data_IF_006935657585
#
_entry.id   IF_006935657585
#
_cell.length_a   1.000
_cell.length_b   1.000
_cell.length_c   1.000
_cell.angle_alpha   90.00
_cell.angle_beta   90.00
_cell.angle_gamma   90.00
#
_symmetry.space_group_name_H-M   'P 1'
#
loop_
_entity.id
_entity.type
_entity.pdbx_description
1 polymer ?
#
# COMPACT_ATOMS: atom_id res chain seq x y z
N UNK A 1 8.51 -10.15 -21.07
CA UNK A 1 9.98 -9.65 -20.52
C UNK A 1 10.07 -9.77 -19.47
N UNK A 2 11.29 -9.42 -18.86
CA UNK A 2 11.88 -9.24 -17.64
C UNK A 2 11.36 -7.73 -17.05
N UNK A 3 10.63 -7.44 -16.08
CA UNK A 3 10.56 -5.91 -15.62
C UNK A 3 10.17 -5.83 -14.12
N UNK A 4 9.94 -4.66 -13.49
CA UNK A 4 9.33 -4.16 -12.37
C UNK A 4 8.41 -4.32 -12.15
N UNK A 5 7.64 -5.63 -11.11
CA UNK A 5 6.49 -5.59 -11.20
C UNK A 5 5.71 -4.24 -10.44
N UNK A 6 4.84 -4.46 -10.55
CA UNK A 6 4.02 -3.16 -10.03
C UNK A 6 2.21 -3.89 -9.38
N UNK A 7 1.42 -3.44 -8.21
CA UNK A 7 2.56 -2.00 -7.43
C UNK A 7 3.15 -2.86 -6.13
N UNK A 8 3.43 -1.97 -5.55
CA UNK A 8 4.32 -3.03 -4.15
C UNK A 8 3.37 -2.46 -2.95
N UNK A 9 2.56 -1.98 -2.75
CA UNK A 9 1.60 -1.60 -1.63
C UNK A 9 0.39 -1.16 -2.90
N UNK A 10 -0.70 -1.44 -1.94
CA UNK A 10 -2.40 -1.07 -2.13
C UNK A 10 -2.95 -0.68 -0.64
N UNK A 11 -4.07 0.48 -1.13
CA UNK A 11 -4.81 0.75 -0.06
C UNK A 11 -6.15 1.32 -0.67
N UNK A 12 -7.51 1.37 -0.11
CA UNK A 12 -8.41 1.57 -0.81
C UNK A 12 -8.43 2.43 -2.11
N UNK A 13 -9.15 2.14 -2.96
CA UNK A 13 -9.30 2.50 -4.03
C UNK A 13 -10.48 2.41 -4.75
N UNK A 14 -11.91 1.56 -4.25
CA UNK A 14 -12.44 1.04 -4.80
C UNK A 14 -13.86 2.30 -4.50
N UNK A 15 -14.24 3.21 -5.37
CA UNK A 15 -15.35 4.19 -5.24
C UNK A 15 -16.60 3.84 -4.01
N UNK A 16 -16.92 2.78 -4.37
CA UNK A 16 -18.55 1.77 -3.48
C UNK A 16 -18.35 2.08 -2.05
N UNK A 17 -16.91 1.60 -1.56
CA UNK A 17 -16.13 1.71 -0.37
C UNK A 17 -15.56 3.05 0.16
N UNK A 18 -16.01 3.82 -0.89
CA UNK A 18 -14.68 5.29 -0.66
C UNK A 18 -14.30 6.49 0.15
N UNK A 19 -14.27 7.45 -0.71
CA UNK A 19 -13.65 8.61 0.52
C UNK A 19 -15.04 9.61 -0.05
N UNK A 20 -15.25 10.58 1.32
CA UNK A 20 -16.03 11.99 0.99
C UNK A 20 -14.76 13.01 0.73
N UNK A 21 -15.31 13.64 -0.54
CA UNK A 21 -14.49 15.28 -0.74
C UNK A 21 -15.30 16.07 -1.05
N UNK A 22 -14.75 17.24 -0.05
CA UNK A 22 -15.18 18.22 -0.09
C UNK A 22 -14.85 19.25 -1.32
N UNK A 23 -15.54 19.57 -2.11
CA UNK A 23 -15.23 20.19 -3.19
C UNK A 23 -16.02 21.61 -3.28
N UNK A 24 -15.54 22.69 -3.12
CA UNK A 24 -16.09 24.29 -3.71
C UNK A 24 -16.56 24.64 -4.80
N UNK A 25 -16.31 23.92 -6.05
CA UNK A 25 -16.74 23.98 -6.88
C UNK A 25 -18.18 23.28 -7.23
N UNK A 26 -17.81 22.15 -6.60
CA UNK A 26 -19.19 21.28 -6.73
C UNK A 26 -20.10 21.21 -5.38
N UNK A 27 -20.14 22.32 -4.76
CA UNK A 27 -20.90 22.98 -3.72
C UNK A 27 -20.55 21.79 -2.23
N UNK A 28 -19.64 21.46 -2.04
CA UNK A 28 -19.51 21.09 -0.52
C UNK A 28 -19.17 19.33 -0.45
N UNK A 29 -19.54 18.78 0.22
CA UNK A 29 -19.38 16.97 0.45
C UNK A 29 -19.92 16.39 -0.56
N UNK A 30 -18.86 15.66 -1.38
CA UNK A 30 -19.78 14.77 -2.59
C UNK A 30 -18.82 13.33 -2.13
N UNK A 31 -19.29 12.38 -2.48
CA UNK A 31 -18.92 10.65 -2.12
C UNK A 31 -18.90 9.95 -3.72
N UNK A 32 -18.81 8.94 -3.39
CA UNK A 32 -18.55 7.83 -4.78
C UNK A 32 -17.43 7.85 -5.25
N UNK A 33 -16.11 8.27 -4.44
CA UNK A 33 -14.77 8.71 -4.84
C UNK A 33 -13.69 7.46 -4.25
N UNK A 34 -13.06 7.29 -5.30
CA UNK A 34 -12.05 6.54 -5.22
C UNK A 34 -10.75 6.43 -6.29
N UNK A 35 -10.05 5.15 -6.06
CA UNK A 35 -9.11 5.22 -7.36
C UNK A 35 -7.88 5.41 -6.33
N UNK A 36 -6.53 4.86 -7.19
CA UNK A 36 -5.18 4.68 -6.89
C UNK A 36 -5.11 6.46 -6.29
N UNK A 37 -5.58 7.65 -7.14
CA UNK A 37 -5.20 8.44 -6.81
C UNK A 37 -5.12 9.29 -5.62
N UNK A 38 -6.42 8.54 -4.92
CA UNK A 38 -6.74 8.43 -3.71
C UNK A 38 -5.69 7.87 -2.58
N UNK A 39 -5.63 6.54 -2.97
CA UNK A 39 -4.80 5.89 -2.29
C UNK A 39 -3.16 6.20 -2.00
N UNK A 40 -2.52 6.72 -2.94
CA UNK A 40 -1.10 7.35 -3.30
C UNK A 40 -0.88 8.21 -1.77
N UNK A 41 -1.60 9.39 -1.78
CA UNK A 41 -1.67 10.68 -0.81
C UNK A 41 -1.49 9.70 -0.07
N UNK A 42 -2.43 9.38 0.38
CA UNK A 42 -2.53 8.58 1.99
C UNK A 42 -1.57 7.86 2.58
N UNK A 43 -1.03 7.20 1.66
CA UNK A 43 0.56 5.92 1.62
C UNK A 43 1.73 7.37 1.96
N UNK A 44 1.46 8.24 1.62
CA UNK A 44 2.76 9.32 1.52
C UNK A 44 2.24 9.66 3.26
N UNK A 45 1.19 9.76 3.48
CA UNK A 45 1.08 10.38 4.80
C UNK A 45 1.64 9.17 6.02
N UNK A 46 1.19 8.19 5.45
CA UNK A 46 1.34 7.04 6.32
C UNK A 46 2.79 7.42 6.67
N UNK A 47 3.86 6.67 5.43
CA UNK A 47 5.22 6.83 5.36
C UNK A 47 5.64 7.95 6.22
N UNK A 48 4.91 9.40 6.24
CA UNK A 48 5.63 10.48 7.06
C UNK A 48 5.21 10.47 8.68
N UNK A 49 4.15 10.08 8.97
CA UNK A 49 4.05 9.02 10.54
C UNK A 49 4.98 8.26 10.37
N UNK A 50 5.26 7.35 9.96
CA UNK A 50 6.15 6.38 9.95
C UNK A 50 7.51 7.10 10.20
N UNK A 51 7.98 7.68 9.58
CA UNK A 51 9.28 8.72 9.65
C UNK A 51 9.71 9.38 11.18
N UNK A 52 7.83 10.25 11.22
CA UNK A 52 8.27 10.81 12.83
C UNK A 52 8.18 9.78 13.68
N UNK A 53 7.70 8.54 13.79
CA UNK A 53 7.64 7.74 14.80
C UNK A 53 8.84 7.65 15.17
N UNK A 54 9.83 6.99 14.21
CA UNK A 54 11.30 6.63 14.16
C UNK A 54 12.32 7.95 14.41
N UNK A 55 11.50 8.91 14.66
CA UNK A 55 12.57 10.28 14.73
C UNK A 55 13.72 10.14 13.48
N UNK A 56 13.41 9.97 12.24
CA UNK A 56 14.45 9.37 11.50
C UNK A 56 13.85 9.77 9.81
N UNK A 57 14.79 9.62 8.83
CA UNK A 57 14.17 9.57 7.50
C UNK A 57 14.02 8.19 7.00
N UNK A 58 12.72 7.72 6.57
CA UNK A 58 12.96 6.58 6.18
C UNK A 58 13.72 6.44 4.83
N UNK A 59 13.98 7.71 3.77
CA UNK A 59 14.90 7.02 2.65
C UNK A 59 14.12 6.05 1.73
N UNK A 60 15.32 5.22 0.87
CA UNK A 60 14.30 4.31 0.06
C UNK A 60 13.94 3.40 0.60
N UNK A 61 12.85 3.55 0.75
CA UNK A 61 11.83 2.33 1.76
C UNK A 61 11.99 0.75 1.27
N UNK A 62 11.50 0.82 -0.11
CA UNK A 62 10.95 -0.58 -1.18
C UNK A 62 12.15 -1.52 -0.87
N UNK A 63 13.52 -1.57 -0.57
CA UNK A 63 14.53 -2.57 -0.38
C UNK A 63 13.99 -3.05 0.79
N UNK A 64 13.36 -2.22 2.35
CA UNK A 64 13.60 -2.60 3.44
C UNK A 64 11.96 -3.53 3.68
N UNK A 65 10.88 -2.92 2.74
CA UNK A 65 9.48 -3.72 2.50
C UNK A 65 10.09 -5.35 1.91
N UNK A 66 10.55 -5.44 1.07
CA UNK A 66 10.30 -7.22 0.39
C UNK A 66 11.66 -7.49 1.01
N UNK A 67 12.24 -7.48 1.76
CA UNK A 67 13.38 -7.80 3.18
C UNK A 67 14.80 -8.13 2.56
N UNK A 68 15.56 -8.41 3.31
CA UNK A 68 17.43 -9.00 2.42
C UNK A 68 17.14 -10.12 1.58
N UNK A 69 18.66 -10.28 1.44
CA UNK A 69 18.52 -11.07 0.15
C UNK A 69 18.53 -13.06 0.66
N UNK A 70 17.72 -13.35 -0.22
CA UNK A 70 17.13 -14.36 0.46
C UNK A 70 15.86 -15.08 1.03
N UNK A 71 14.92 -13.98 1.05
CA UNK A 71 13.71 -13.72 2.02
C UNK A 71 12.46 -14.44 0.74
N UNK A 72 12.06 -15.06 0.75
CA UNK A 72 11.11 -15.17 -0.08
C UNK A 72 9.37 -14.11 -0.06
N UNK A 73 9.50 -12.97 -0.21
CA UNK A 73 8.69 -12.22 -0.43
C UNK A 73 7.54 -12.22 -1.41
N UNK A 74 7.88 -13.20 -2.13
CA UNK A 74 6.53 -13.60 -3.27
C UNK A 74 5.70 -14.80 -2.53
N UNK A 75 6.05 -15.25 -1.52
CA UNK A 75 5.24 -16.34 -1.07
C UNK A 75 5.10 -16.20 0.67
N UNK A 76 5.79 -15.16 1.00
CA UNK A 76 4.93 -14.85 2.22
C UNK A 76 4.30 -13.19 2.63
N UNK A 77 3.74 -13.04 3.53
CA UNK A 77 3.37 -11.74 4.11
C UNK A 77 5.05 -10.95 4.64
N UNK A 78 4.61 -9.93 4.58
CA UNK A 78 5.94 -9.01 5.11
C UNK A 78 5.94 -8.45 6.11
N UNK A 79 6.30 -8.31 7.20
CA UNK A 79 6.18 -7.79 8.42
C UNK A 79 6.02 -5.73 8.20
N UNK A 80 4.94 -5.63 8.84
CA UNK A 80 4.64 -4.66 8.21
C UNK A 80 3.29 -4.53 7.48
N UNK A 81 2.84 -5.76 6.80
CA UNK A 81 2.10 -5.31 5.64
C UNK A 81 1.00 -6.52 6.33
N UNK A 82 -0.26 -6.19 5.36
CA UNK A 82 -1.11 -7.12 5.45
C UNK A 82 -1.87 -7.77 4.36
N UNK A 83 -1.68 -9.13 4.04
CA UNK A 83 -1.63 -9.73 2.88
C UNK A 83 -3.22 -8.76 2.50
N UNK A 84 -3.33 -9.57 0.85
CA UNK A 84 -4.38 -9.28 0.12
C UNK A 84 -4.72 -10.34 -0.76
N UNK A 85 -5.89 -11.49 0.11
CA UNK A 85 -5.72 -12.67 -0.36
C UNK A 85 -7.06 -13.14 -1.49
N UNK A 86 -7.99 -12.10 -1.66
CA UNK A 86 -9.16 -12.18 -1.86
C UNK A 86 -9.20 -11.08 -3.65
N UNK A 87 -10.04 -11.68 -4.45
CA UNK A 87 -10.20 -10.91 -5.53
C UNK A 87 -9.42 -10.78 -6.60
N UNK A 88 -9.16 -9.87 -7.69
CA UNK A 88 -8.30 -9.80 -8.63
C UNK A 88 -8.78 -8.12 -9.24
N UNK A 89 -7.80 -7.95 -10.44
CA UNK A 89 -7.70 -7.18 -11.40
C UNK A 89 -7.71 -7.93 -12.45
N UNK A 90 -8.38 -8.91 -12.91
CA UNK A 90 -8.73 -9.57 -14.25
C UNK A 90 -7.86 -10.23 -14.88
N UNK A 91 -6.45 -9.94 -14.80
CA UNK A 91 -5.38 -10.44 -15.04
C UNK A 91 -4.68 -11.38 -13.64
N UNK A 92 -4.47 -10.71 -12.12
CA UNK A 92 -3.75 -11.03 -10.98
C UNK A 92 -4.44 -11.66 -10.07
N UNK A 93 -4.84 -12.71 -9.92
CA UNK A 93 -5.58 -13.27 -8.26
C UNK A 93 -5.04 -13.45 -7.36
N UNK A 94 -5.43 -12.68 -6.03
CA UNK A 94 -5.12 -12.37 -4.65
C UNK A 94 -4.53 -13.59 -4.68
N UNK A 95 -3.28 -13.71 -4.18
CA UNK A 95 -2.24 -15.36 -3.14
C UNK A 95 -1.83 -14.91 -2.16
N UNK A 96 -1.14 -15.56 -1.21
CA UNK A 96 -0.16 -15.60 -0.38
C UNK A 96 1.18 -14.59 -0.85
N UNK A 97 1.64 -13.72 0.08
CA UNK A 97 2.04 -12.78 -0.64
C UNK A 97 2.42 -12.02 -1.60
N UNK A 98 3.30 -11.54 -2.32
CA UNK A 98 3.67 -10.70 -3.14
C UNK A 98 3.04 -11.02 -4.71
N UNK A 99 1.64 -10.26 -5.25
CA UNK A 99 1.05 -10.53 -6.53
C UNK A 99 0.97 -9.10 -7.26
N UNK A 100 0.63 -8.91 -8.34
CA UNK A 100 0.97 -7.49 -9.30
C UNK A 100 -0.46 -6.85 -9.25
N UNK A 101 -1.53 -7.37 -8.45
CA UNK A 101 -2.91 -6.83 -8.10
C UNK A 101 -2.80 -5.88 -6.90
N UNK A 102 -2.00 -6.67 -5.95
CA UNK A 102 -2.25 -5.67 -4.95
C UNK A 102 -0.81 -5.46 -4.08
N UNK A 103 0.15 -5.76 -5.07
CA UNK A 103 1.48 -5.86 -4.46
C UNK A 103 2.03 -6.76 -2.90
N UNK A 104 2.12 -6.03 -1.60
CA UNK A 104 2.61 -6.76 -0.98
C UNK A 104 1.33 -6.67 0.35
N UNK A 105 0.53 -6.05 -0.32
CA UNK A 105 -1.12 -5.53 0.08
C UNK A 105 -1.10 -4.36 1.07
N UNK A 106 -1.18 -4.12 2.51
CA UNK A 106 -1.40 -2.99 2.85
C UNK A 106 -0.33 -2.53 3.66
N UNK A 107 -0.14 -1.74 4.07
CA UNK A 107 0.58 -0.86 5.25
C UNK A 107 -0.27 -1.34 6.49
N UNK A 108 0.24 -2.30 7.43
CA UNK A 108 0.18 -2.23 9.14
C UNK A 108 1.23 -0.81 9.63
N UNK A 109 0.98 0.61 9.93
CA UNK A 109 1.79 1.04 10.10
C UNK A 109 2.44 1.02 11.60
N UNK A 110 1.95 0.66 12.09
CA UNK A 110 2.14 0.32 13.64
C UNK A 110 3.53 -0.72 13.68
N UNK A 111 2.54 -1.86 13.07
CA UNK A 111 3.49 -3.12 12.70
C UNK A 111 5.12 -2.52 12.20
N UNK A 112 4.67 -1.61 10.77
CA UNK A 112 5.85 -1.38 10.29
C UNK A 112 7.28 -0.09 10.72
N UNK A 113 6.49 0.55 11.78
CA UNK A 113 7.81 0.94 12.43
C UNK A 113 8.31 -0.18 13.38
N UNK A 114 7.79 -0.87 13.73
CA UNK A 114 8.67 -1.40 14.41
C UNK A 114 9.77 -2.72 13.61
N UNK A 115 9.46 -3.11 12.51
CA UNK A 115 9.76 -3.78 11.31
C UNK A 115 11.20 -2.93 10.53
N UNK A 116 10.67 -1.90 10.20
CA UNK A 116 11.84 -1.23 9.71
C UNK A 116 12.86 -0.75 10.88
N UNK A 117 14.01 -0.67 10.19
CA UNK A 117 15.48 -0.30 11.15
C UNK A 117 15.62 1.36 10.78
#
# INVERSE_FOLDING_TARGET
VKGRNLPDISLNSDPYTGYLVYSTTDGGWIAGYGGTSFASPQLNGIFALVSQAKSSRLGLLHPMLYGGRGEDWRRQPRPGTIDITAGNNWFYSGVKGYEPGAGLGVINAAALVQAIR
#
